data_IF_870851586905
#
_entry.id   IF_870851586905
#
_cell.length_a   1.000
_cell.length_b   1.000
_cell.length_c   1.000
_cell.angle_alpha   90.00
_cell.angle_beta   90.00
_cell.angle_gamma   90.00
#
_symmetry.space_group_name_H-M   'P 1'
#
loop_
_entity.id
_entity.type
_entity.pdbx_description
1 polymer ?
#
# COMPACT_ATOMS: atom_id res chain seq x y z
N UNK A 1 -15.73 11.49 25.09
CA UNK A 1 -14.59 11.15 24.28
C UNK A 1 -13.45 11.63 24.21
N UNK A 2 -13.86 13.38 25.02
CA UNK A 2 -14.01 15.01 24.05
C UNK A 2 -12.78 15.51 24.89
N UNK A 3 -11.85 14.76 25.92
CA UNK A 3 -11.08 15.47 26.54
C UNK A 3 -9.76 15.77 26.39
N UNK A 4 -9.17 14.94 25.02
CA UNK A 4 -8.26 14.85 24.09
C UNK A 4 -8.09 15.58 23.31
N UNK A 5 -7.75 16.89 23.51
CA UNK A 5 -7.33 17.73 22.04
C UNK A 5 -6.67 17.73 20.88
N UNK A 6 -7.42 16.49 20.30
CA UNK A 6 -6.05 16.13 18.87
C UNK A 6 -7.09 17.13 18.05
N UNK A 7 -5.94 17.68 17.10
CA UNK A 7 -6.77 18.29 15.68
C UNK A 7 -7.67 17.50 15.26
N UNK A 8 -9.09 18.02 14.69
CA UNK A 8 -10.20 17.60 14.39
C UNK A 8 -10.35 17.19 12.43
N UNK A 9 -8.48 17.01 12.50
CA UNK A 9 -8.23 17.16 10.68
C UNK A 9 -8.34 15.74 10.11
N UNK A 10 -9.65 15.06 10.68
CA UNK A 10 -10.10 13.68 10.20
C UNK A 10 -10.51 13.58 8.58
N UNK A 11 -11.61 14.44 8.75
CA UNK A 11 -12.42 15.21 7.53
C UNK A 11 -12.26 15.56 6.14
N UNK A 12 -10.84 16.23 7.11
CA UNK A 12 -10.19 17.08 6.01
C UNK A 12 -9.38 16.28 4.95
N UNK A 13 -8.61 15.44 6.04
CA UNK A 13 -7.64 14.50 5.72
C UNK A 13 -8.37 13.16 4.30
N UNK A 14 -9.65 12.87 5.23
CA UNK A 14 -10.49 11.63 4.51
C UNK A 14 -10.84 12.20 3.42
N UNK A 15 -11.10 13.71 3.05
CA UNK A 15 -11.68 14.03 2.27
C UNK A 15 -11.24 14.18 1.52
N UNK A 16 -9.67 14.30 1.39
CA UNK A 16 -8.45 14.70 0.27
C UNK A 16 -8.45 13.37 -0.53
N UNK A 17 -7.89 12.31 0.77
CA UNK A 17 -7.89 10.70 0.11
C UNK A 17 -8.65 10.48 -0.64
N UNK A 18 -10.53 10.80 -1.08
CA UNK A 18 -10.84 10.22 -1.65
C UNK A 18 -11.46 11.39 -2.62
N UNK A 19 -10.65 12.40 -2.84
CA UNK A 19 -10.60 13.43 -3.81
C UNK A 19 -9.52 12.78 -4.82
N UNK A 20 -8.29 12.62 -4.01
CA UNK A 20 -6.86 12.12 -4.97
C UNK A 20 -7.50 10.64 -5.82
N UNK A 21 -8.12 9.66 -4.87
CA UNK A 21 -8.90 8.17 -5.64
C UNK A 21 -9.39 8.70 -6.37
N UNK A 22 -10.38 9.23 -6.40
CA UNK A 22 -11.30 10.08 -7.33
C UNK A 22 -10.94 10.49 -8.93
N UNK A 23 -10.07 11.32 -8.35
CA UNK A 23 -8.70 12.38 -9.31
C UNK A 23 -7.73 10.78 -10.18
N UNK A 24 -7.34 9.95 -9.52
CA UNK A 24 -6.86 8.56 -10.23
C UNK A 24 -7.46 7.34 -10.95
N UNK A 25 -8.87 7.54 -10.49
CA UNK A 25 -9.62 6.31 -11.21
C UNK A 25 -10.27 7.25 -12.58
N UNK A 26 -10.62 8.59 -12.50
CA UNK A 26 -10.56 9.68 -13.62
C UNK A 26 -10.21 9.60 -14.43
N UNK A 27 -8.72 9.66 -14.09
CA UNK A 27 -7.67 10.09 -14.76
C UNK A 27 -7.15 8.27 -15.96
N UNK A 28 -7.82 7.22 -15.04
CA UNK A 28 -7.41 6.09 -15.69
C UNK A 28 -8.42 5.52 -16.76
N UNK A 29 -9.69 5.86 -16.05
CA UNK A 29 -10.95 5.81 -16.94
C UNK A 29 -10.70 6.48 -18.44
N UNK A 30 -10.09 7.74 -18.15
CA UNK A 30 -9.59 8.52 -19.48
C UNK A 30 -8.70 8.22 -20.63
N UNK A 31 -7.86 7.87 -19.93
CA UNK A 31 -6.48 6.85 -20.49
C UNK A 31 -7.38 5.54 -21.32
N UNK A 32 -7.97 5.25 -20.48
CA UNK A 32 -8.81 3.39 -21.43
C UNK A 32 -9.81 3.49 -22.43
N UNK A 33 -10.17 5.50 -22.00
CA UNK A 33 -11.30 5.86 -23.42
C UNK A 33 -10.09 5.87 -24.45
N UNK A 34 -9.24 6.78 -23.92
CA UNK A 34 -7.99 6.84 -25.08
C UNK A 34 -7.81 5.81 -25.88
N UNK A 35 -7.40 4.88 -25.20
CA UNK A 35 -7.27 3.97 -25.79
C UNK A 35 -7.97 2.49 -26.60
N UNK A 36 -9.59 2.92 -26.31
CA UNK A 36 -10.55 2.30 -27.10
C UNK A 36 -11.05 3.28 -27.97
N UNK A 37 -10.50 4.22 -28.07
CA UNK A 37 -10.72 5.24 -29.47
C UNK A 37 -9.77 5.22 -30.44
N UNK A 38 -8.77 4.90 -29.79
CA UNK A 38 -7.65 4.35 -30.72
C UNK A 38 -7.59 3.27 -31.24
N UNK A 39 -7.99 2.40 -30.90
CA UNK A 39 -8.29 0.93 -31.50
C UNK A 39 -9.63 0.82 -32.32
N UNK A 40 -10.35 1.59 -31.95
CA UNK A 40 -11.77 2.06 -32.82
C UNK A 40 -11.64 2.29 -34.68
N UNK A 41 -10.58 3.63 -34.43
CA UNK A 41 -9.78 3.88 -36.03
C UNK A 41 -8.78 2.47 -36.42
N UNK A 42 -8.55 2.10 -35.91
CA UNK A 42 -7.59 0.58 -36.74
C UNK A 42 -7.92 -0.62 -37.32
N UNK A 43 -9.54 -1.04 -36.66
CA UNK A 43 -9.82 -1.77 -37.04
C UNK A 43 -11.34 -1.97 -37.62
N UNK A 44 -11.16 -2.21 -39.32
CA UNK A 44 -12.43 -2.29 -40.38
C UNK A 44 -12.94 -3.42 -40.63
N UNK A 45 -12.38 -4.29 -39.60
CA UNK A 45 -12.84 -6.55 -40.06
C UNK A 45 -13.52 -7.06 -39.21
N UNK A 46 -13.50 -6.32 -37.75
CA UNK A 46 -13.97 -7.37 -36.67
C UNK A 46 -14.96 -6.91 -36.06
N UNK A 47 -16.14 -7.74 -36.02
CA UNK A 47 -17.75 -7.45 -35.42
C UNK A 47 -17.58 -6.44 -34.08
N UNK A 48 -18.11 -5.23 -34.13
CA UNK A 48 -17.76 -4.27 -33.16
C UNK A 48 -18.50 -5.53 -31.60
N UNK A 49 -19.41 -6.32 -31.41
CA UNK A 49 -19.66 -7.08 -30.93
C UNK A 49 -18.63 -7.75 -29.55
N UNK A 50 -17.69 -8.08 -30.41
CA UNK A 50 -16.55 -9.00 -30.24
C UNK A 50 -15.57 -8.16 -29.56
N UNK A 51 -15.37 -6.99 -29.97
CA UNK A 51 -14.25 -5.84 -29.37
C UNK A 51 -14.74 -5.23 -27.73
N UNK A 52 -15.86 -5.04 -28.29
CA UNK A 52 -16.93 -4.95 -27.00
C UNK A 52 -16.68 -5.51 -25.59
N UNK A 53 -16.61 -7.12 -26.20
CA UNK A 53 -16.73 -8.22 -25.14
C UNK A 53 -15.37 -8.22 -24.67
N UNK A 54 -14.01 -8.47 -25.60
CA UNK A 54 -12.74 -8.47 -25.12
C UNK A 54 -12.33 -7.06 -24.06
N UNK A 55 -13.23 -5.91 -24.35
CA UNK A 55 -12.91 -4.67 -23.57
C UNK A 55 -13.70 -4.65 -22.44
N UNK A 56 -15.03 -5.62 -21.99
CA UNK A 56 -15.76 -5.56 -20.81
C UNK A 56 -14.76 -6.79 -19.87
N UNK A 57 -14.33 -7.72 -21.14
CA UNK A 57 -13.29 -8.84 -19.54
C UNK A 57 -12.26 -8.28 -19.59
N UNK A 58 -11.60 -7.99 -19.91
CA UNK A 58 -10.36 -7.68 -19.53
C UNK A 58 -10.30 -6.20 -18.49
N UNK A 59 -11.37 -5.64 -18.62
CA UNK A 59 -11.96 -4.05 -17.69
C UNK A 59 -12.40 -4.43 -16.53
N UNK A 60 -13.45 -5.03 -16.14
CA UNK A 60 -13.97 -5.43 -15.22
C UNK A 60 -13.02 -5.89 -13.86
N UNK A 61 -12.00 -6.65 -14.68
CA UNK A 61 -11.50 -7.28 -13.26
C UNK A 61 -10.26 -6.07 -12.51
N UNK A 62 -10.17 -5.31 -13.42
CA UNK A 62 -9.08 -3.80 -13.38
C UNK A 62 -9.97 -3.10 -12.18
N UNK A 63 -11.10 -2.42 -12.63
CA UNK A 63 -12.06 -1.67 -11.74
C UNK A 63 -11.81 -2.61 -10.23
N UNK A 64 -13.00 -3.70 -10.38
CA UNK A 64 -12.77 -4.73 -9.20
C UNK A 64 -11.44 -4.15 -8.42
N UNK A 65 -9.93 -4.64 -9.03
CA UNK A 65 -8.99 -4.64 -8.11
C UNK A 65 -8.92 -3.40 -7.43
N UNK A 66 -8.81 -2.28 -8.46
CA UNK A 66 -8.68 -1.30 -7.88
C UNK A 66 -10.01 -0.16 -6.26
N UNK A 67 -10.95 -0.82 -6.88
CA UNK A 67 -12.05 -0.29 -5.44
C UNK A 67 -11.36 -1.43 -4.33
N UNK A 68 -11.16 -2.47 -4.66
CA UNK A 68 -10.59 -3.04 -3.69
C UNK A 68 -8.82 -2.57 -2.67
N UNK A 69 -7.89 -1.98 -3.69
CA UNK A 69 -6.96 -1.71 -3.04
C UNK A 69 -6.86 -0.26 -2.34
N UNK A 70 -7.92 0.28 -2.87
CA UNK A 70 -8.80 1.93 -2.33
C UNK A 70 -8.97 1.39 -1.08
N UNK A 71 -9.79 0.79 -0.99
CA UNK A 71 -10.37 -0.03 0.38
C UNK A 71 -9.58 -0.30 1.48
N UNK A 72 -8.90 -0.91 1.22
CA UNK A 72 -7.70 -1.85 1.89
C UNK A 72 -6.70 -0.23 2.28
N UNK A 73 -6.35 1.05 1.69
CA UNK A 73 -5.48 2.03 1.71
C UNK A 73 -6.12 2.97 2.82
N UNK A 74 -7.35 2.91 2.16
CA UNK A 74 -8.37 3.74 3.45
C UNK A 74 -8.60 3.49 4.97
N UNK A 75 -8.85 1.78 5.39
CA UNK A 75 -8.64 1.53 6.66
C UNK A 75 -7.03 1.49 6.87
N UNK A 76 -6.13 0.95 6.58
CA UNK A 76 -4.43 1.15 7.15
C UNK A 76 -4.01 2.21 7.37
N UNK A 77 -4.53 3.55 6.30
CA UNK A 77 -4.09 4.84 7.03
C UNK A 77 -5.14 5.44 7.94
N UNK A 78 -6.15 5.18 8.03
CA UNK A 78 -6.83 5.59 9.02
C UNK A 78 -6.64 4.92 10.36
N UNK A 79 -5.94 3.62 10.75
CA UNK A 79 -5.54 3.15 11.45
C UNK A 79 -4.23 3.83 12.24
N UNK A 80 -2.97 4.11 10.89
CA UNK A 80 -1.99 4.75 11.20
C UNK A 80 -1.97 6.11 11.73
N UNK A 81 -2.69 7.08 11.27
CA UNK A 81 -3.67 7.96 11.85
C UNK A 81 -3.91 8.37 13.42
N UNK A 82 -4.45 7.35 13.77
CA UNK A 82 -4.98 7.04 15.31
C UNK A 82 -3.87 6.15 15.80
N UNK A 83 -2.97 5.76 15.19
CA UNK A 83 -1.38 5.76 15.98
C UNK A 83 -0.76 7.01 15.97
N UNK A 84 -0.70 7.62 15.24
CA UNK A 84 0.45 8.70 14.96
C UNK A 84 -0.27 9.29 16.25
N UNK A 85 -1.28 9.98 16.80
CA UNK A 85 -2.40 10.82 17.27
C UNK A 85 -2.10 10.35 19.17
N UNK A 86 -2.11 8.36 19.59
CA UNK A 86 -2.07 8.17 20.57
C UNK A 86 -0.27 7.81 21.12
N UNK A 87 0.43 7.67 20.20
CA UNK A 87 1.84 8.23 20.21
C UNK A 87 2.18 9.77 20.51
N UNK A 88 1.40 11.07 19.94
CA UNK A 88 1.87 12.21 19.96
C UNK A 88 0.95 12.65 21.20
N UNK A 89 0.09 11.78 22.23
CA UNK A 89 -0.49 11.76 23.28
C UNK A 89 0.26 11.71 24.41
N UNK A 90 0.98 10.48 24.10
CA UNK A 90 1.82 9.43 24.98
C UNK A 90 3.41 10.48 25.46
N UNK A 91 3.67 11.05 24.07
CA UNK A 91 4.85 11.93 24.22
C UNK A 91 4.77 12.60 25.11
N UNK A 92 3.37 13.52 24.92
CA UNK A 92 3.45 14.57 25.72
C UNK A 92 2.93 14.45 26.83
N UNK A 93 2.33 13.08 27.48
CA UNK A 93 2.60 12.90 28.94
C UNK A 93 3.78 12.38 29.12
N UNK A 94 4.58 11.58 29.28
CA UNK A 94 6.04 11.74 29.14
C UNK A 94 7.20 12.94 29.65
N UNK A 95 6.85 13.29 28.32
CA UNK A 95 7.06 15.14 28.75
C UNK A 95 7.08 15.67 29.79
N UNK A 96 5.25 15.95 30.51
CA UNK A 96 5.47 16.34 31.20
C UNK A 96 5.71 16.05 32.83
N UNK A 97 6.22 14.42 32.38
CA UNK A 97 6.97 13.73 33.59
C UNK A 97 7.97 14.12 34.06
N UNK A 98 8.85 14.02 32.64
CA UNK A 98 10.24 15.26 32.59
C UNK A 98 10.49 16.16 32.80
N UNK A 99 9.32 17.10 33.21
CA UNK A 99 9.66 18.40 33.17
C UNK A 99 10.89 19.14 34.13
N UNK A 100 11.42 19.92 33.94
CA UNK A 100 12.60 20.19 35.06
C UNK A 100 11.84 21.20 36.19
N UNK A 101 10.21 21.55 36.52
CA UNK A 101 9.67 21.76 37.57
C UNK A 101 9.69 20.53 38.42
N UNK A 102 9.65 19.07 38.02
CA UNK A 102 9.58 18.28 39.08
C UNK A 102 11.01 17.76 39.48
N UNK A 103 11.91 18.24 39.03
CA UNK A 103 13.42 18.22 39.42
C UNK A 103 14.33 19.17 39.88
N UNK A 104 13.37 20.95 39.44
CA UNK A 104 13.47 22.13 40.47
C UNK A 104 12.35 21.42 42.37
N UNK A 105 11.63 20.66 42.06
CA UNK A 105 10.63 20.53 43.73
C UNK A 105 11.52 19.60 44.73
N UNK A 106 12.35 18.83 43.40
CA UNK A 106 13.26 17.69 44.27
C UNK A 106 14.51 18.85 45.08
N UNK A 107 14.36 19.38 44.52
CA UNK A 107 15.61 20.26 45.12
C UNK A 107 15.33 21.68 45.82
N UNK A 108 13.94 21.48 46.40
CA UNK A 108 13.87 23.04 47.22
C UNK A 108 12.92 22.21 47.90
N UNK A 109 13.09 20.82 48.65
CA UNK A 109 12.94 20.10 49.09
C UNK A 109 13.40 20.39 50.89
N UNK A 110 14.97 20.85 50.99
CA UNK A 110 15.38 21.01 51.88
C UNK A 110 15.09 22.43 52.68
N UNK A 111 13.99 22.86 52.62
CA UNK A 111 13.70 24.20 53.17
C UNK A 111 11.99 24.34 53.55
N UNK A 112 10.96 23.28 53.32
CA UNK A 112 9.52 23.91 53.90
C UNK A 112 9.18 22.80 54.66
N UNK A 113 9.20 22.70 56.39
CA UNK A 113 8.75 22.27 57.07
C UNK A 113 7.21 22.37 57.55
N UNK A 114 6.23 23.66 57.47
CA UNK A 114 5.03 24.32 57.66
C UNK A 114 4.07 24.09 56.42
N UNK A 115 4.33 24.12 55.06
CA UNK A 115 3.11 24.02 54.21
C UNK A 115 3.08 22.79 53.54
N UNK A 116 3.51 21.51 53.61
CA UNK A 116 4.21 20.46 53.03
C UNK A 116 2.89 19.30 53.04
N UNK A 117 1.94 19.20 53.50
CA UNK A 117 0.92 18.65 53.31
C UNK A 117 0.05 18.85 52.10
N UNK A 118 -0.52 19.85 51.83
CA UNK A 118 -0.97 19.94 50.40
C UNK A 118 -0.86 20.21 49.06
N UNK A 119 0.55 20.24 49.51
CA UNK A 119 1.56 20.27 47.86
C UNK A 119 1.77 18.48 47.65
N UNK A 120 2.35 18.17 48.86
CA UNK A 120 2.14 16.75 48.75
C UNK A 120 1.10 15.63 48.05
N UNK A 121 -0.12 15.84 48.30
CA UNK A 121 -1.45 15.78 48.65
C UNK A 121 -1.67 15.99 46.71
N UNK A 122 -1.44 17.16 46.50
CA UNK A 122 -1.60 17.94 45.04
C UNK A 122 -0.42 16.87 43.85
N UNK A 123 0.83 16.84 44.39
CA UNK A 123 1.65 16.21 43.76
C UNK A 123 1.12 14.22 43.41
N UNK A 124 0.59 13.85 44.36
CA UNK A 124 0.14 12.61 44.61
C UNK A 124 -1.00 12.68 43.59
N UNK A 125 -2.27 13.97 43.67
CA UNK A 125 -3.07 13.18 42.94
C UNK A 125 -3.12 13.70 41.11
N UNK A 126 -2.42 14.39 40.72
CA UNK A 126 -1.76 14.15 39.74
C UNK A 126 -1.04 13.43 39.51
N UNK A 127 -0.21 12.63 39.96
CA UNK A 127 0.24 11.31 39.45
C UNK A 127 -0.68 10.30 39.52
N UNK A 128 -1.69 10.54 40.45
CA UNK A 128 -2.65 9.27 39.72
C UNK A 128 -3.65 9.06 39.06
N UNK A 129 -3.86 11.32 38.52
CA UNK A 129 -4.90 11.00 36.94
C UNK A 129 -3.62 10.54 36.43
N UNK A 130 -2.23 11.17 36.25
CA UNK A 130 -1.73 11.00 34.71
C UNK A 130 -1.73 8.90 35.11
N UNK A 131 -1.46 8.43 35.76
CA UNK A 131 -1.38 7.03 36.25
C UNK A 131 -2.33 6.32 35.14
N UNK A 132 -3.86 6.71 35.59
CA UNK A 132 -5.08 6.51 35.06
C UNK A 132 -5.33 7.20 33.54
N UNK A 133 -5.06 7.76 33.18
CA UNK A 133 -4.69 8.49 31.58
C UNK A 133 -3.97 7.03 30.98
N UNK A 134 -2.73 7.20 31.43
CA UNK A 134 -1.80 6.24 30.83
C UNK A 134 -2.25 4.62 31.10
N UNK A 135 -3.02 4.28 31.60
CA UNK A 135 -3.93 2.96 31.94
C UNK A 135 -4.71 2.97 30.14
N UNK A 136 -5.80 4.47 30.40
CA UNK A 136 -6.66 4.95 29.46
C UNK A 136 -5.85 4.50 27.81
N UNK A 137 -4.65 5.00 27.50
CA UNK A 137 -3.77 5.11 26.24
C UNK A 137 -3.60 3.59 26.61
N UNK A 138 -2.86 2.71 27.32
CA UNK A 138 -2.56 1.61 26.75
C UNK A 138 -3.78 0.50 26.99
N UNK A 139 -4.89 0.80 26.99
CA UNK A 139 -6.00 -0.04 26.73
C UNK A 139 -6.84 0.57 25.09
N UNK A 140 -6.83 1.77 25.06
CA UNK A 140 -6.85 2.05 23.66
C UNK A 140 -5.97 1.38 22.21
N UNK A 141 -4.69 1.88 22.98
CA UNK A 141 -3.30 1.20 22.14
C UNK A 141 -3.63 -0.47 21.28
N UNK A 142 -4.16 -1.24 22.59
CA UNK A 142 -4.42 -2.68 22.70
C UNK A 142 -5.65 -3.03 21.75
N UNK A 143 -6.92 -2.08 21.81
CA UNK A 143 -7.89 -2.22 20.82
C UNK A 143 -7.60 -2.33 19.39
N UNK A 144 -6.74 -0.42 19.09
CA UNK A 144 -6.30 -0.33 17.62
C UNK A 144 -5.19 -1.99 17.06
N UNK A 145 -4.63 -2.18 18.43
CA UNK A 145 -4.17 -3.49 18.11
C UNK A 145 -4.71 -4.43 17.21
N UNK A 146 -5.60 -5.12 18.57
CA UNK A 146 -6.97 -6.14 17.99
C UNK A 146 -7.65 -5.43 16.14
N UNK A 147 -7.96 -4.22 16.21
CA UNK A 147 -8.15 -3.94 15.16
C UNK A 147 -7.63 -4.13 13.81
N UNK A 148 -6.46 -3.56 13.99
CA UNK A 148 -4.87 -4.01 13.18
C UNK A 148 -4.89 -5.32 12.73
N UNK A 149 -5.28 -6.07 13.57
CA UNK A 149 -4.58 -7.69 13.39
C UNK A 149 -6.23 -8.39 12.57
N UNK A 150 -7.18 -7.96 12.75
CA UNK A 150 -8.62 -8.36 12.18
C UNK A 150 -8.78 -7.90 10.76
N UNK A 151 -8.18 -6.56 10.60
CA UNK A 151 -7.91 -5.62 9.27
C UNK A 151 -6.94 -6.42 8.09
N UNK A 152 -5.39 -6.75 9.08
CA UNK A 152 -4.72 -8.03 8.34
C UNK A 152 -4.77 -9.37 8.32
N UNK A 153 -5.97 -9.99 8.76
CA UNK A 153 -6.53 -11.09 8.59
C UNK A 153 -7.34 -11.21 7.50
N UNK A 154 -8.61 -10.20 8.02
CA UNK A 154 -9.81 -9.89 6.41
C UNK A 154 -8.81 -9.33 5.44
N UNK A 155 -8.26 -8.18 4.98
CA UNK A 155 -7.72 -8.02 3.72
C UNK A 155 -6.17 -9.09 4.06
N UNK A 156 -5.45 -9.70 4.15
CA UNK A 156 -4.21 -10.67 3.54
C UNK A 156 -4.10 -11.09 2.78
N UNK A 157 -5.40 -11.80 2.59
CA UNK A 157 -5.66 -12.86 0.81
C UNK A 157 -5.55 -11.26 0.24
N UNK A 158 -6.28 -10.53 0.10
CA UNK A 158 -6.89 -9.60 -0.71
C UNK A 158 -5.53 -8.74 -1.31
N UNK A 159 -5.09 -8.18 -0.65
CA UNK A 159 -3.22 -7.65 -0.45
C UNK A 159 -2.32 -8.98 -1.49
N UNK A 160 -2.82 -10.05 -1.12
CA UNK A 160 -1.46 -11.10 -1.86
C UNK A 160 -2.03 -11.34 -3.53
N UNK A 161 -3.47 -11.20 -3.32
CA UNK A 161 -4.35 -11.58 -4.78
C UNK A 161 -3.42 -10.09 -5.56
N UNK A 162 -3.90 -9.17 -4.96
CA UNK A 162 -3.66 -8.13 -5.45
C UNK A 162 -2.22 -7.98 -6.61
N UNK A 163 -1.46 -7.80 -5.28
CA UNK A 163 0.05 -7.92 -4.89
C UNK A 163 0.42 -9.18 -6.73
N UNK A 164 0.03 -10.31 -6.76
CA UNK A 164 0.26 -11.75 -7.83
C UNK A 164 -0.41 -10.74 -8.63
N UNK A 165 -1.65 -10.36 -9.04
CA UNK A 165 -2.26 -9.73 -10.08
C UNK A 165 -1.42 -8.64 -10.36
N UNK A 166 -0.93 -7.93 -10.06
CA UNK A 166 0.40 -6.93 -10.26
C UNK A 166 1.53 -7.28 -10.91
N UNK A 167 1.90 -8.29 -10.34
CA UNK A 167 3.31 -9.06 -10.93
C UNK A 167 2.77 -9.76 -12.40
N UNK A 168 1.95 -10.36 -12.28
CA UNK A 168 1.25 -10.92 -13.52
C UNK A 168 1.01 -10.54 -15.05
N UNK A 169 0.62 -9.36 -14.35
CA UNK A 169 0.40 -8.11 -15.11
C UNK A 169 1.54 -7.33 -16.28
N UNK A 170 2.58 -7.03 -15.26
CA UNK A 170 3.78 -6.18 -15.34
C UNK A 170 4.55 -7.65 -16.36
N UNK A 171 4.81 -8.80 -16.15
CA UNK A 171 5.62 -9.89 -16.56
C UNK A 171 4.99 -9.66 -18.19
N UNK A 172 3.48 -9.94 -18.17
CA UNK A 172 2.96 -10.04 -19.31
C UNK A 172 3.19 -9.19 -20.50
N UNK A 173 3.03 -7.69 -19.69
CA UNK A 173 3.74 -6.50 -20.44
C UNK A 173 4.63 -6.02 -20.54
N UNK A 174 5.84 -7.01 -20.22
CA UNK A 174 7.24 -6.75 -20.54
C UNK A 174 7.31 -8.23 -21.96
N UNK A 175 6.98 -8.96 -21.64
CA UNK A 175 7.00 -10.02 -22.92
C UNK A 175 6.66 -9.65 -24.20
N UNK A 176 5.23 -8.63 -23.83
CA UNK A 176 4.51 -8.04 -25.03
C UNK A 176 5.41 -6.83 -25.41
N UNK A 177 6.02 -6.11 -24.89
CA UNK A 177 7.04 -5.11 -25.05
C UNK A 177 8.04 -5.71 -26.12
N UNK A 178 8.68 -6.67 -25.46
CA UNK A 178 9.82 -7.67 -26.21
C UNK A 178 9.21 -8.15 -27.80
N UNK A 179 7.98 -8.42 -27.65
CA UNK A 179 7.75 -8.88 -28.96
C UNK A 179 7.20 -7.87 -30.10
N UNK A 180 6.91 -6.59 -29.29
CA UNK A 180 6.71 -5.67 -30.08
C UNK A 180 7.37 -4.94 -30.67
N UNK A 181 9.00 -5.13 -29.90
CA UNK A 181 10.67 -4.75 -30.19
C UNK A 181 11.24 -5.30 -31.37
N UNK A 182 10.27 -6.32 -31.04
CA UNK A 182 10.71 -7.71 -32.33
C UNK A 182 10.42 -7.43 -33.68
N UNK A 183 8.98 -7.11 -33.70
CA UNK A 183 8.16 -7.53 -34.73
C UNK A 183 7.91 -6.15 -35.59
N UNK A 184 7.66 -5.10 -34.46
CA UNK A 184 7.61 -4.06 -35.76
C UNK A 184 9.29 -3.17 -36.53
N UNK A 185 8.47 -3.08 -37.43
CA UNK A 185 9.27 -2.45 -38.28
C UNK A 185 8.29 -1.22 -39.63
N UNK A 186 7.10 -1.04 -38.86
CA UNK A 186 5.99 -0.40 -39.46
C UNK A 186 5.13 0.76 -38.09
N UNK A 187 4.46 1.11 -39.07
CA UNK A 187 3.76 2.60 -38.44
C UNK A 187 3.12 2.40 -37.29
N UNK A 188 2.91 3.41 -36.26
CA UNK A 188 2.73 3.64 -34.96
C UNK A 188 2.74 2.85 -33.75
N UNK A 189 3.92 2.05 -33.71
CA UNK A 189 5.09 1.55 -32.63
C UNK A 189 5.40 2.32 -31.42
N UNK A 190 5.49 4.14 -31.37
CA UNK A 190 5.35 4.73 -30.10
C UNK A 190 4.17 4.75 -29.83
N UNK A 191 2.84 4.61 -30.11
CA UNK A 191 1.68 4.56 -29.70
C UNK A 191 1.93 2.87 -28.75
N UNK A 192 1.66 2.27 -29.45
CA UNK A 192 1.82 1.08 -28.18
C UNK A 192 3.06 0.57 -27.51
N UNK A 193 4.23 1.45 -27.65
CA UNK A 193 5.28 1.72 -26.50
C UNK A 193 4.60 2.71 -25.01
N UNK A 194 3.65 3.68 -25.61
CA UNK A 194 3.67 4.23 -24.52
C UNK A 194 2.45 3.60 -23.83
N UNK A 195 1.96 2.42 -24.41
CA UNK A 195 0.57 2.65 -23.97
C UNK A 195 1.27 0.63 -22.53
N UNK A 196 2.35 0.10 -22.91
CA UNK A 196 2.76 -0.90 -22.49
C UNK A 196 3.83 -0.20 -21.31
N UNK A 197 4.41 1.49 -21.43
CA UNK A 197 5.26 1.84 -20.55
C UNK A 197 4.10 2.65 -19.10
N UNK A 198 3.10 2.92 -19.70
CA UNK A 198 1.87 3.42 -19.07
C UNK A 198 1.75 2.22 -18.04
N UNK A 199 0.99 1.17 -18.42
CA UNK A 199 1.18 -0.18 -17.83
C UNK A 199 2.04 -0.36 -16.89
N UNK A 200 2.96 -0.77 -16.99
CA UNK A 200 4.56 -0.90 -16.26
C UNK A 200 4.37 0.19 -14.97
N UNK A 201 4.61 1.14 -15.44
CA UNK A 201 4.46 2.03 -14.10
C UNK A 201 3.50 2.85 -13.38
N UNK A 202 2.21 2.50 -13.88
CA UNK A 202 0.94 1.90 -12.97
C UNK A 202 1.20 0.79 -12.06
N UNK A 203 1.30 -0.45 -12.43
CA UNK A 203 1.31 -1.43 -11.66
C UNK A 203 2.58 -1.44 -10.82
N UNK A 204 3.95 -0.67 -11.05
CA UNK A 204 4.83 -0.46 -10.13
C UNK A 204 4.82 0.31 -8.98
N UNK A 205 4.29 1.50 -9.27
CA UNK A 205 3.83 2.37 -8.93
C UNK A 205 2.90 1.86 -7.67
N UNK A 206 1.83 1.39 -7.83
CA UNK A 206 0.63 0.63 -7.05
C UNK A 206 1.40 -0.09 -6.36
N UNK A 207 2.50 -1.21 -6.46
CA UNK A 207 3.32 -1.82 -5.55
C UNK A 207 3.51 -1.35 -4.51
N UNK A 208 4.55 -0.53 -4.85
CA UNK A 208 5.88 0.43 -4.10
C UNK A 208 4.44 1.27 -3.48
N UNK A 209 3.40 1.95 -3.29
CA UNK A 209 2.84 2.20 -2.65
C UNK A 209 2.13 1.53 -1.57
N UNK A 210 1.48 0.60 -1.77
CA UNK A 210 1.19 -0.09 -0.98
C UNK A 210 2.17 -1.22 0.19
N UNK A 211 3.49 -1.61 -0.74
CA UNK A 211 4.38 -2.01 0.28
C UNK A 211 4.87 -0.83 1.18
N UNK A 212 5.35 0.06 0.77
CA UNK A 212 5.44 2.08 2.16
C UNK A 212 4.61 1.71 3.10
N UNK A 213 3.44 1.89 2.68
CA UNK A 213 2.28 2.11 3.27
C UNK A 213 2.35 1.31 4.58
N UNK A 214 2.55 0.10 3.67
CA UNK A 214 2.51 -1.47 4.49
C UNK A 214 3.37 -1.01 5.91
N UNK A 215 4.61 -0.59 5.33
CA UNK A 215 5.79 -0.48 5.97
C UNK A 215 5.68 0.54 7.11
N UNK A 216 5.12 1.67 6.53
CA UNK A 216 4.94 3.14 7.42
C UNK A 216 4.60 2.77 8.82
N UNK A 217 3.26 1.73 8.44
CA UNK A 217 2.33 1.51 9.64
C UNK A 217 2.49 0.91 10.72
N UNK A 218 3.62 -0.19 10.24
CA UNK A 218 3.98 -1.42 11.35
C UNK A 218 5.37 -0.86 11.99
N UNK A 219 6.05 0.37 11.25
CA UNK A 219 6.72 1.07 11.74
C UNK A 219 6.59 2.05 12.70
N UNK A 220 5.54 2.92 12.54
CA UNK A 220 4.68 3.28 14.18
C UNK A 220 4.12 2.72 14.97
N UNK A 221 3.52 1.64 14.58
CA UNK A 221 3.02 0.60 16.09
C UNK A 221 4.12 -0.05 16.56
N UNK A 222 5.43 -0.58 15.81
CA UNK A 222 6.52 -0.70 16.44
C UNK A 222 7.26 0.29 17.61
N UNK A 223 7.31 1.50 16.86
CA UNK A 223 7.64 2.55 18.19
C UNK A 223 6.79 2.96 19.21
N UNK A 224 5.76 2.98 19.24
CA UNK A 224 4.79 2.66 20.43
C UNK A 224 5.13 1.67 21.07
N UNK A 225 5.12 0.09 20.34
CA UNK A 225 5.37 -0.75 21.60
C UNK A 225 6.29 -0.89 22.03
N UNK A 226 7.58 -0.57 21.64
CA UNK A 226 9.03 0.09 22.70
C UNK A 226 7.98 0.79 23.43
N UNK A 227 8.06 1.64 23.47
CA UNK A 227 7.59 2.80 24.51
C UNK A 227 6.63 1.90 25.72
N UNK A 228 5.62 0.96 25.06
CA UNK A 228 4.64 0.66 26.24
C UNK A 228 5.13 -1.22 26.61
N UNK A 229 6.34 -1.17 26.26
CA UNK A 229 6.70 -2.51 26.68
C UNK A 229 5.52 -3.63 25.91
N UNK A 230 4.91 -4.07 24.68
CA UNK A 230 4.20 -4.52 24.34
C UNK A 230 4.44 -5.73 23.11
N UNK A 231 4.05 -6.68 23.21
CA UNK A 231 4.50 -7.92 21.95
C UNK A 231 4.10 -7.40 20.71
N UNK A 232 5.37 -7.66 19.83
CA UNK A 232 5.19 -7.16 18.11
C UNK A 232 4.43 -7.55 16.99
N UNK A 233 3.56 -6.80 17.04
CA UNK A 233 2.62 -6.90 15.58
C UNK A 233 3.16 -7.22 14.68
N UNK A 234 3.17 -8.12 13.92
CA UNK A 234 3.52 -7.94 12.27
C UNK A 234 2.53 -8.06 11.56
N UNK A 235 2.58 -6.87 10.36
CA UNK A 235 1.77 -7.78 8.84
C UNK A 235 1.99 -8.98 8.20
N UNK A 236 1.61 -10.24 8.44
CA UNK A 236 1.98 -10.57 7.41
C UNK A 236 0.79 -11.48 6.92
N UNK A 237 0.93 -11.89 5.10
CA UNK A 237 -0.03 -12.33 4.23
C UNK A 237 -0.67 -13.66 4.44
N UNK A 238 -1.66 -13.80 5.29
CA UNK A 238 -2.14 -15.27 5.62
C UNK A 238 -1.20 -16.22 6.46
N UNK A 239 -0.10 -15.60 7.08
CA UNK A 239 1.02 -16.08 7.80
C UNK A 239 2.53 -16.34 6.56
N UNK A 240 1.76 -16.35 5.03
CA UNK A 240 3.45 -16.71 4.29
C UNK A 240 4.45 -15.37 4.08
N UNK A 241 3.57 -14.46 4.17
CA UNK A 241 4.73 -13.13 3.65
C UNK A 241 4.95 -11.92 4.55
N UNK A 242 5.81 -11.52 4.88
CA UNK A 242 6.22 -10.21 5.42
C UNK A 242 6.12 -9.03 4.70
N UNK A 243 5.13 -7.74 4.87
CA UNK A 243 5.05 -7.14 3.93
C UNK A 243 6.16 -6.13 4.04
N UNK A 244 7.07 -6.76 3.82
CA UNK A 244 8.40 -5.58 4.21
C UNK A 244 9.14 -5.20 3.00
N UNK A 245 9.85 -4.73 2.40
CA UNK A 245 10.90 -4.05 1.60
C UNK A 245 11.16 -5.86 0.66
N UNK A 246 11.76 -6.10 1.70
CA UNK A 246 12.07 -8.01 1.45
C UNK A 246 10.69 -8.65 -0.19
N UNK A 247 9.69 -8.37 0.50
CA UNK A 247 8.67 -8.19 -1.25
C UNK A 247 8.86 -7.78 -2.44
N UNK A 248 9.53 -6.49 -2.40
CA UNK A 248 9.66 -5.93 -4.09
C UNK A 248 11.22 -6.55 -4.41
N UNK A 249 11.71 -7.19 -3.33
CA UNK A 249 12.99 -7.71 -4.50
C UNK A 249 12.45 -9.12 -4.75
N UNK A 250 11.88 -9.94 -4.06
CA UNK A 250 11.43 -11.37 -4.22
C UNK A 250 10.13 -11.60 -6.11
N UNK A 251 9.73 -10.04 -5.59
CA UNK A 251 8.89 -9.17 -7.14
C UNK A 251 9.82 -9.55 -8.00
N UNK A 252 10.25 -8.18 -7.64
CA UNK A 252 11.61 -8.33 -8.73
C UNK A 252 12.02 -9.51 -9.35
N UNK A 253 12.29 -10.64 -8.62
CA UNK A 253 13.75 -11.64 -8.88
C UNK A 253 12.47 -12.81 -9.74
N UNK A 254 11.14 -12.80 -9.19
CA UNK A 254 10.05 -13.07 -9.92
C UNK A 254 9.44 -13.11 -11.56
N UNK A 255 9.80 -11.57 -11.61
CA UNK A 255 9.53 -10.95 -13.09
C UNK A 255 11.04 -11.16 -13.73
N UNK A 256 11.56 -10.86 -12.99
CA UNK A 256 12.91 -11.47 -14.67
C UNK A 256 13.16 -12.96 -14.66
N UNK A 257 12.87 -14.00 -13.53
CA UNK A 257 12.90 -15.43 -13.79
C UNK A 257 11.66 -15.80 -14.71
N UNK A 258 10.69 -15.11 -14.65
CA UNK A 258 9.49 -14.92 -15.16
C UNK A 258 9.34 -14.88 -16.79
N UNK A 259 10.59 -14.15 -17.12
CA UNK A 259 10.42 -13.16 -18.35
C UNK A 259 11.58 -13.84 -19.28
N UNK A 260 12.49 -14.39 -18.58
CA UNK A 260 13.92 -15.31 -18.89
C UNK A 260 13.21 -16.66 -19.10
N UNK A 261 12.45 -17.06 -18.32
CA UNK A 261 11.37 -18.47 -19.23
C UNK A 261 11.04 -18.34 -20.15
N UNK A 262 10.04 -17.03 -20.19
CA UNK A 262 9.25 -17.18 -21.30
C UNK A 262 9.91 -16.32 -22.69
N UNK A 263 11.50 -16.06 -22.59
CA UNK A 263 12.12 -15.92 -23.76
C UNK A 263 12.99 -17.01 -24.25
N UNK A 264 13.28 -18.11 -23.57
CA UNK A 264 13.66 -18.96 -23.58
C UNK A 264 12.71 -20.19 -24.41
N UNK A 265 11.35 -20.06 -23.81
CA UNK A 265 10.50 -20.65 -24.46
C UNK A 265 10.05 -20.19 -25.69
N UNK A 266 9.69 -18.90 -26.02
CA UNK A 266 9.55 -17.75 -26.97
C UNK A 266 10.34 -18.64 -28.09
N UNK A 267 11.40 -18.53 -28.76
CA UNK A 267 12.16 -18.29 -29.58
C UNK A 267 12.12 -20.07 -29.52
N UNK A 268 11.86 -20.76 -29.37
CA UNK A 268 11.68 -22.52 -29.87
C UNK A 268 10.21 -22.53 -30.86
N UNK A 269 8.72 -21.81 -30.91
CA UNK A 269 8.06 -21.92 -31.74
C UNK A 269 8.48 -21.27 -33.03
N UNK A 270 9.14 -20.23 -32.97
CA UNK A 270 9.47 -19.06 -34.44
C UNK A 270 10.42 -20.10 -35.04
N UNK A 271 11.43 -20.64 -34.51
CA UNK A 271 12.45 -21.78 -35.25
C UNK A 271 11.94 -23.15 -35.59
N UNK A 272 10.59 -23.55 -35.05
CA UNK A 272 10.00 -24.47 -35.71
C UNK A 272 8.65 -24.33 -36.87
N UNK A 273 8.33 -23.02 -36.50
CA UNK A 273 7.55 -22.28 -37.72
C UNK A 273 8.29 -22.35 -39.08
N UNK A 274 9.29 -21.74 -38.92
CA UNK A 274 10.72 -21.31 -39.87
C UNK A 274 11.37 -22.61 -40.50
N UNK A 275 11.59 -23.35 -39.92
CA UNK A 275 11.68 -25.13 -40.38
C UNK A 275 10.94 -25.52 -41.56
N UNK A 276 9.18 -25.61 -40.39
CA UNK A 276 8.03 -26.04 -41.48
C UNK A 276 7.69 -25.47 -42.78
N UNK A 277 8.08 -24.24 -43.07
CA UNK A 277 7.87 -23.26 -44.06
C UNK A 277 9.16 -23.45 -45.39
N UNK A 278 10.16 -23.50 -44.52
CA UNK A 278 11.75 -24.08 -45.23
C UNK A 278 11.63 -25.51 -45.93
N UNK A 279 10.91 -26.37 -45.52
CA UNK A 279 10.86 -27.85 -45.75
C UNK A 279 9.61 -28.03 -46.53
N UNK A 280 9.01 -26.95 -46.53
CA UNK A 280 7.18 -26.86 -47.52
C UNK A 280 8.07 -26.64 -48.90
N UNK A 281 8.61 -25.15 -48.83
CA UNK A 281 9.42 -25.00 -50.00
C UNK A 281 10.29 -25.43 -50.65
N UNK A 282 10.89 -26.52 -49.92
CA UNK A 282 12.45 -27.13 -50.81
C UNK A 282 11.98 -28.79 -51.45
N UNK A 283 10.37 -28.92 -50.75
CA UNK A 283 10.04 -29.99 -51.55
C UNK A 283 8.82 -29.72 -53.09
N UNK A 284 8.87 -27.98 -53.53
CA UNK A 284 8.47 -28.33 -54.44
C UNK A 284 9.34 -27.53 -55.74
#
# INVERSE_FOLDING_TARGET
MDELKVPENYASLSRYQCIVGVFLSFLILGLYLGEALSLYEVESCIDNYLILMIYCVYFNPLIVMMISDFTFLFWIRYIRIKFVQLNAVLQSMLTTINSPQHKRVLKMKDNWEDDSSLSTHYGTYKAYENLAKLKRVKQIHLELMKCASILNEAYGLQMLISIFSSVTYITTTFYNLYFTFLINKYYNWIKELYVHFYYIFYYGIKVFALTNICQTTITEIRDFMYQSIQNRLKFTVCGFYDLDHTLIYNVIGSIITYLVILLQVGDKPKSLFNNTVHNLTSRM
#
